data_IF_441326670648
#
_entry.id   IF_441326670648
#
_cell.length_a   1.000
_cell.length_b   1.000
_cell.length_c   1.000
_cell.angle_alpha   90.00
_cell.angle_beta   90.00
_cell.angle_gamma   90.00
#
_symmetry.space_group_name_H-M   'P 1'
#
loop_
_entity.id
_entity.type
_entity.pdbx_description
1 polymer ?
#
# COMPACT_ATOMS: atom_id res chain seq x y z
N UNK A 1 -9.94 -28.44 -16.79
CA UNK A 1 -10.34 -29.19 -15.23
C UNK A 1 -9.65 -28.30 -14.29
N UNK A 2 -9.77 -27.09 -13.78
CA UNK A 2 -9.17 -26.34 -12.80
C UNK A 2 -9.82 -25.66 -11.89
N UNK A 3 -10.37 -26.86 -11.13
CA UNK A 3 -11.29 -27.18 -10.11
C UNK A 3 -10.50 -27.81 -8.59
N UNK A 4 -9.50 -26.85 -8.00
CA UNK A 4 -8.88 -27.18 -7.22
C UNK A 4 -7.93 -26.29 -6.20
N UNK A 5 -9.13 -25.09 -6.92
CA UNK A 5 -8.21 -24.04 -5.44
C UNK A 5 -9.30 -24.37 -4.35
N UNK A 6 -9.44 -24.44 -3.04
CA UNK A 6 -10.38 -24.45 -1.97
C UNK A 6 -11.35 -22.79 -2.00
N UNK A 7 -12.53 -22.91 -1.98
CA UNK A 7 -12.93 -21.40 -2.17
C UNK A 7 -13.15 -20.79 -1.20
N UNK A 8 -12.21 -19.95 -0.99
CA UNK A 8 -12.15 -19.02 0.16
C UNK A 8 -12.85 -18.14 0.70
N UNK A 9 -14.16 -18.36 -0.42
CA UNK A 9 -15.08 -17.21 -0.48
C UNK A 9 -15.93 -17.55 0.63
N UNK A 10 -16.17 -16.71 1.86
CA UNK A 10 -17.66 -16.58 3.15
C UNK A 10 -18.56 -16.31 2.18
N UNK A 11 -19.81 -16.94 2.42
CA UNK A 11 -21.29 -16.48 1.74
C UNK A 11 -21.89 -16.98 3.19
N UNK A 12 -22.34 -15.86 3.54
CA UNK A 12 -23.73 -15.73 4.70
C UNK A 12 -25.01 -15.09 3.82
N UNK A 13 -25.95 -16.46 3.37
CA UNK A 13 -27.14 -15.74 3.48
C UNK A 13 -27.41 -14.78 1.60
N UNK A 14 -26.39 -15.12 0.90
CA UNK A 14 -25.78 -14.94 -0.88
C UNK A 14 -25.04 -13.79 -0.57
N UNK A 15 -24.89 -13.39 0.72
CA UNK A 15 -23.91 -12.10 0.67
C UNK A 15 -22.05 -12.47 0.46
N UNK A 16 -21.30 -11.76 0.08
CA UNK A 16 -20.21 -12.16 0.02
C UNK A 16 -19.13 -11.40 0.99
N UNK A 17 -18.95 -12.37 1.91
CA UNK A 17 -17.94 -11.38 2.91
C UNK A 17 -16.64 -11.56 2.25
N UNK A 18 -16.04 -10.55 2.08
CA UNK A 18 -14.69 -10.27 1.23
C UNK A 18 -13.80 -10.57 2.74
N UNK A 19 -12.28 -10.93 2.69
CA UNK A 19 -11.44 -11.62 3.37
C UNK A 19 -10.48 -9.97 3.78
N UNK A 20 -10.63 -8.76 3.89
CA UNK A 20 -10.87 -8.09 4.42
C UNK A 20 -11.17 -8.15 5.55
N UNK A 21 -12.42 -8.23 6.24
CA UNK A 21 -13.24 -8.56 7.33
C UNK A 21 -11.89 -9.57 7.98
N UNK A 22 -11.43 -10.43 7.65
CA UNK A 22 -10.85 -11.72 8.60
C UNK A 22 -9.53 -10.67 8.93
N UNK A 23 -8.67 -9.52 8.01
CA UNK A 23 -7.58 -8.85 8.39
C UNK A 23 -8.14 -7.66 9.87
N UNK A 24 -9.28 -7.51 9.23
CA UNK A 24 -9.87 -6.33 10.77
C UNK A 24 -10.08 -7.10 11.83
N UNK A 25 -10.59 -8.65 12.10
CA UNK A 25 -10.79 -9.59 13.13
C UNK A 25 -9.40 -9.74 14.02
N UNK A 26 -8.66 -9.81 12.50
CA UNK A 26 -6.87 -10.44 13.22
C UNK A 26 -6.52 -9.26 13.83
N UNK A 27 -6.56 -7.67 13.22
CA UNK A 27 -6.07 -6.65 13.38
C UNK A 27 -6.78 -6.41 14.94
N UNK A 28 -7.94 -6.31 15.18
CA UNK A 28 -8.80 -6.33 16.13
C UNK A 28 -8.36 -6.98 17.67
N UNK A 29 -8.12 -8.18 17.20
CA UNK A 29 -7.62 -9.31 18.41
C UNK A 29 -6.54 -9.13 18.46
N UNK A 30 -5.26 -8.94 17.44
CA UNK A 30 -4.20 -8.83 18.28
C UNK A 30 -4.07 -7.15 18.98
N UNK A 31 -4.53 -6.61 18.29
CA UNK A 31 -4.82 -4.95 19.17
C UNK A 31 -5.21 -5.20 21.15
N UNK A 32 -6.37 -6.55 20.86
CA UNK A 32 -6.37 -6.34 22.18
C UNK A 32 -5.71 -6.92 23.01
N UNK A 33 -4.95 -7.97 22.59
CA UNK A 33 -3.77 -9.08 23.15
C UNK A 33 -2.84 -8.04 23.48
N UNK A 34 -2.28 -6.80 21.75
CA UNK A 34 -1.19 -6.07 23.12
C UNK A 34 -1.63 -4.80 24.04
N UNK A 35 -2.74 -4.51 24.37
CA UNK A 35 -3.53 -4.12 24.81
C UNK A 35 -3.42 -4.46 26.65
N UNK A 36 -3.75 -5.35 26.68
CA UNK A 36 -4.58 -5.96 28.05
C UNK A 36 -3.56 -7.10 28.23
N UNK A 37 -2.94 -8.13 27.61
CA UNK A 37 -1.73 -8.92 27.94
C UNK A 37 -0.53 -8.59 27.87
N UNK A 38 0.60 -9.04 29.36
CA UNK A 38 1.98 -8.96 29.34
C UNK A 38 2.39 -9.67 28.79
N UNK A 39 3.41 -9.17 27.65
CA UNK A 39 3.88 -10.57 26.42
C UNK A 39 5.29 -10.16 26.42
N UNK A 40 5.89 -11.53 26.59
CA UNK A 40 7.39 -11.09 26.21
C UNK A 40 8.10 -10.71 25.00
N UNK A 41 8.99 -10.74 24.68
CA UNK A 41 9.83 -10.29 23.53
C UNK A 41 9.22 -11.44 22.36
N UNK A 42 9.38 -12.43 22.52
CA UNK A 42 8.95 -13.61 21.69
C UNK A 42 7.87 -13.44 20.98
N UNK A 43 6.82 -13.45 22.18
CA UNK A 43 5.46 -12.92 22.07
C UNK A 43 4.84 -11.83 21.09
N UNK A 44 5.86 -10.67 21.90
CA UNK A 44 5.60 -9.44 20.76
C UNK A 44 5.95 -10.03 19.73
N UNK A 45 7.23 -10.11 19.37
CA UNK A 45 7.29 -10.38 17.64
C UNK A 45 6.41 -11.39 17.01
N UNK A 46 5.52 -12.66 17.27
CA UNK A 46 4.61 -12.73 17.01
C UNK A 46 3.18 -12.22 16.58
N UNK A 47 2.96 -11.00 17.61
CA UNK A 47 2.20 -10.40 17.53
C UNK A 47 2.48 -9.38 16.65
N UNK A 48 3.26 -9.00 16.20
CA UNK A 48 4.15 -8.25 15.25
C UNK A 48 3.82 -8.73 13.89
N UNK A 49 4.00 -9.80 13.58
CA UNK A 49 3.85 -10.33 12.37
C UNK A 49 2.08 -10.70 11.90
N UNK A 50 1.73 -11.23 13.24
CA UNK A 50 0.50 -11.56 12.69
C UNK A 50 -0.49 -9.98 12.65
N UNK A 51 0.16 -9.12 13.24
CA UNK A 51 -0.62 -7.77 12.85
C UNK A 51 -0.05 -6.93 11.50
N UNK A 52 0.83 -7.72 11.09
CA UNK A 52 1.61 -7.37 9.71
C UNK A 52 0.20 -7.77 8.35
N UNK A 53 0.34 -9.62 9.09
CA UNK A 53 -0.69 -9.89 8.22
C UNK A 53 -2.11 -9.67 8.00
N UNK A 54 -2.72 -9.24 8.73
CA UNK A 54 -4.02 -8.41 9.45
C UNK A 54 -3.92 -7.15 8.16
N UNK A 55 -2.55 -6.50 8.33
CA UNK A 55 -2.91 -5.22 7.56
C UNK A 55 -2.65 -5.61 6.14
N UNK A 56 -2.26 -6.90 5.50
CA UNK A 56 -2.07 -7.29 4.15
C UNK A 56 -3.41 -7.26 4.17
N UNK A 57 -3.80 -8.53 4.54
CA UNK A 57 -5.21 -9.02 4.44
C UNK A 57 -6.55 -7.43 4.63
N UNK A 58 -5.97 -6.94 5.02
CA UNK A 58 -7.34 -6.05 4.77
C UNK A 58 -7.17 -4.70 3.94
N UNK A 59 -6.25 -4.37 3.31
CA UNK A 59 -5.66 -3.26 2.86
C UNK A 59 -5.45 -3.50 1.34
N UNK A 60 -5.02 -4.94 0.68
CA UNK A 60 -4.84 -5.19 -0.49
C UNK A 60 -6.48 -4.80 -0.96
N UNK A 61 -7.82 -5.03 -0.67
CA UNK A 61 -8.91 -4.82 -1.20
C UNK A 61 -9.15 -3.60 -0.36
N UNK A 62 -8.75 -2.40 -0.21
CA UNK A 62 -9.08 -1.34 0.53
C UNK A 62 -9.72 -0.12 -0.22
N UNK A 63 -9.74 0.11 -1.68
CA UNK A 63 -10.64 0.45 -2.61
C UNK A 63 -12.05 0.29 -2.62
N UNK A 64 -12.32 -1.31 -1.98
CA UNK A 64 -14.29 -1.54 -1.72
C UNK A 64 -14.16 -0.97 -0.72
N UNK A 65 -13.41 0.18 0.12
CA UNK A 65 -13.94 0.41 1.06
C UNK A 65 -14.59 1.86 0.90
N UNK A 66 -14.02 2.48 -0.10
CA UNK A 66 -14.37 3.76 -0.41
C UNK A 66 -15.80 3.71 -1.36
N UNK A 67 -15.75 2.80 -3.11
CA UNK A 67 -16.16 2.36 -3.38
C UNK A 67 -16.62 0.76 -3.65
N UNK A 68 -18.01 0.56 -2.65
CA UNK A 68 -18.49 -1.41 -3.26
C UNK A 68 -19.19 -1.26 -4.70
N UNK A 69 -18.40 -2.40 -5.24
CA UNK A 69 -18.98 -2.84 -6.66
C UNK A 69 -18.23 -2.08 -7.41
N UNK A 70 -16.96 -1.30 -7.29
CA UNK A 70 -16.01 -0.39 -7.94
C UNK A 70 -15.37 -1.86 -9.16
N UNK A 71 -15.16 -1.69 -10.04
CA UNK A 71 -14.28 -2.36 -11.23
C UNK A 71 -13.01 -3.01 -10.24
N UNK A 72 -12.64 -4.07 -10.44
CA UNK A 72 -11.43 -4.62 -10.21
C UNK A 72 -10.23 -4.27 -9.94
N UNK A 73 -10.19 -3.47 -10.38
CA UNK A 73 -8.95 -2.19 -10.49
C UNK A 73 -8.93 -0.71 -9.68
N UNK A 74 -9.19 -0.90 -8.45
CA UNK A 74 -9.16 0.02 -7.74
C UNK A 74 -7.70 0.91 -7.91
N UNK A 75 -7.18 1.61 -8.17
CA UNK A 75 -5.52 2.23 -7.93
C UNK A 75 -5.60 2.73 -6.48
N UNK A 76 -7.14 3.07 -5.57
CA UNK A 76 -6.79 3.62 -4.50
C UNK A 76 -5.93 2.28 -3.61
N UNK A 77 -6.69 0.97 -4.02
CA UNK A 77 -5.39 0.01 -2.84
C UNK A 77 -4.41 0.02 -3.07
N UNK A 78 -3.77 -0.08 -4.34
CA UNK A 78 -2.11 0.11 -4.43
C UNK A 78 -2.08 1.01 -4.00
N UNK A 79 -2.45 2.40 -4.14
CA UNK A 79 -1.81 3.94 -3.81
C UNK A 79 -1.48 3.54 -2.54
N UNK A 80 -2.52 3.03 -1.16
CA UNK A 80 -2.77 2.79 -0.23
C UNK A 80 -1.36 1.72 0.53
N UNK A 81 -1.30 0.68 -0.24
CA UNK A 81 -0.27 -0.48 -0.44
C UNK A 81 0.60 -0.12 -0.15
N UNK A 82 1.40 0.90 -1.34
CA UNK A 82 2.71 2.13 -1.62
C UNK A 82 2.99 2.87 -0.83
N UNK A 83 1.78 3.76 0.45
CA UNK A 83 2.19 4.68 1.00
C UNK A 83 2.37 4.09 2.59
N UNK A 84 1.66 2.55 2.96
CA UNK A 84 1.77 2.26 4.22
C UNK A 84 2.92 1.32 4.04
N UNK A 85 3.54 1.01 2.93
CA UNK A 85 5.21 0.28 2.66
C UNK A 85 6.24 1.71 2.95
N UNK A 86 6.15 2.48 2.07
CA UNK A 86 6.66 3.69 2.51
C UNK A 86 6.57 4.17 3.66
N UNK A 87 5.57 4.64 4.34
CA UNK A 87 5.57 4.69 5.92
C UNK A 87 6.23 3.96 6.49
N UNK A 88 5.70 2.55 6.47
CA UNK A 88 6.54 1.25 7.40
C UNK A 88 8.31 1.47 7.05
N UNK A 89 8.75 1.58 5.71
CA UNK A 89 9.70 1.30 5.33
C UNK A 89 10.71 2.39 6.28
N UNK A 90 9.78 3.89 6.21
CA UNK A 90 10.64 5.14 6.73
C UNK A 90 10.94 4.80 8.31
N UNK A 91 9.24 4.53 8.56
CA UNK A 91 9.97 4.40 10.35
C UNK A 91 10.57 3.09 10.86
N UNK A 92 10.91 1.72 9.80
CA UNK A 92 11.80 0.68 9.86
C UNK A 92 13.48 1.25 10.05
N UNK A 93 13.81 2.22 8.96
CA UNK A 93 15.32 2.69 9.05
C UNK A 93 15.53 3.96 9.63
N UNK A 94 13.99 4.89 9.76
CA UNK A 94 14.32 5.84 10.70
C UNK A 94 15.60 5.88 11.65
N UNK A 95 16.79 6.71 11.51
CA UNK A 95 17.80 6.55 13.22
C UNK A 95 16.64 7.24 14.23
N UNK A 96 16.79 6.09 15.25
CA UNK A 96 16.72 6.57 16.65
C UNK A 96 16.63 7.88 17.26
N UNK A 97 15.64 8.57 17.55
CA UNK A 97 15.48 10.08 17.86
C UNK A 97 16.72 10.64 18.89
N UNK A 98 17.08 9.48 19.27
CA UNK A 98 18.51 10.15 20.54
C UNK A 98 19.66 9.83 20.18
N UNK A 99 19.90 9.13 19.01
CA UNK A 99 21.26 9.54 17.87
C UNK A 99 21.65 10.34 16.82
N UNK A 100 20.67 11.25 16.24
CA UNK A 100 20.72 11.70 15.22
C UNK A 100 21.78 13.09 15.74
N UNK A 101 22.68 12.34 15.23
CA UNK A 101 24.25 13.60 14.74
C UNK A 101 23.58 14.57 13.60
N UNK A 102 24.58 15.66 13.80
CA UNK A 102 23.82 16.54 12.37
C UNK A 102 24.51 15.95 11.38
N UNK A 103 25.35 15.13 10.93
CA UNK A 103 25.22 13.98 9.61
C UNK A 103 23.76 13.64 9.45
N UNK A 104 22.89 13.27 9.70
CA UNK A 104 21.91 12.83 9.43
C UNK A 104 20.66 13.59 9.02
N UNK A 105 21.45 14.59 9.57
CA UNK A 105 20.27 15.71 8.77
C UNK A 105 20.87 16.47 7.57
N UNK A 106 22.01 16.03 7.11
CA UNK A 106 23.07 16.03 5.98
C UNK A 106 22.19 15.47 5.14
N UNK A 107 22.01 13.98 5.56
CA UNK A 107 22.51 13.01 4.65
C UNK A 107 20.28 12.67 4.13
N UNK A 108 19.74 13.26 5.07
CA UNK A 108 18.03 13.47 4.71
C UNK A 108 18.01 14.29 3.77
N UNK A 109 18.73 15.86 4.18
CA UNK A 109 18.37 17.42 3.62
C UNK A 109 18.64 17.04 2.16
N UNK A 110 20.15 15.88 1.61
CA UNK A 110 20.79 15.60 0.46
C UNK A 110 19.66 14.65 -0.12
N UNK A 111 19.37 13.53 0.38
CA UNK A 111 18.29 12.58 -0.33
C UNK A 111 16.59 13.32 -0.92
N UNK A 112 16.40 13.99 0.61
CA UNK A 112 15.10 15.28 -0.06
C UNK A 112 15.44 15.56 -1.49
N UNK A 113 16.71 16.11 -1.09
CA UNK A 113 16.87 17.30 -2.77
C UNK A 113 17.14 16.24 -3.72
N UNK A 114 17.43 14.95 -4.04
CA UNK A 114 17.78 14.34 -4.81
C UNK A 114 16.60 13.85 -5.34
N UNK A 115 15.50 13.47 -4.49
CA UNK A 115 14.25 13.24 -4.61
C UNK A 115 13.71 14.24 -5.05
N UNK A 116 13.16 15.56 -4.63
CA UNK A 116 12.86 17.10 -5.38
C UNK A 116 13.50 16.82 -6.54
N UNK A 117 14.65 16.84 -6.90
CA UNK A 117 15.37 17.32 -7.95
C UNK A 117 14.94 15.81 -9.29
N UNK A 118 14.65 14.75 -8.30
CA UNK A 118 14.28 13.88 -10.02
C UNK A 118 13.19 14.07 -9.91
N UNK A 119 11.56 14.28 -9.18
CA UNK A 119 10.57 14.63 -9.29
C UNK A 119 11.08 15.87 -9.88
N UNK A 120 10.73 16.76 -10.05
CA UNK A 120 11.39 17.94 -11.38
C UNK A 120 11.43 17.31 -12.36
N UNK A 121 12.60 16.63 -12.61
CA UNK A 121 13.19 16.45 -13.90
C UNK A 121 12.24 15.35 -14.79
N UNK A 122 11.44 14.66 -13.79
CA UNK A 122 10.39 13.76 -14.29
C UNK A 122 9.52 14.42 -14.64
N UNK A 123 8.62 15.22 -14.21
CA UNK A 123 7.61 16.30 -14.64
C UNK A 123 7.93 16.89 -15.90
N UNK A 124 9.27 17.51 -15.74
CA UNK A 124 9.76 18.47 -17.10
C UNK A 124 10.00 16.85 -18.02
N UNK A 125 10.36 16.03 -17.79
CA UNK A 125 10.43 14.90 -18.91
C UNK A 125 8.90 14.42 -19.64
N UNK A 126 7.73 14.29 -18.25
CA UNK A 126 6.44 14.14 -19.09
C UNK A 126 5.76 14.98 -19.32
N UNK A 127 6.31 16.13 -19.27
CA UNK A 127 5.63 17.33 -20.20
C UNK A 127 6.17 17.52 -21.50
N UNK A 128 7.18 17.43 -21.47
CA UNK A 128 8.07 17.41 -22.43
C UNK A 128 7.57 15.89 -23.35
N UNK A 129 7.48 14.78 -22.96
CA UNK A 129 6.90 13.75 -23.73
C UNK A 129 5.12 14.03 -24.10
N UNK A 130 4.29 14.34 -23.55
CA UNK A 130 3.49 14.68 -23.32
C UNK A 130 3.44 15.88 -24.41
N UNK A 131 4.06 17.07 -24.89
CA UNK A 131 3.78 17.76 -25.95
C UNK A 131 4.69 17.28 -27.04
N UNK A 132 5.29 16.52 -26.99
CA UNK A 132 6.29 15.34 -28.26
C UNK A 132 5.12 14.29 -28.71
N UNK A 133 4.56 13.26 -28.16
CA UNK A 133 3.72 12.32 -27.85
C UNK A 133 2.19 12.55 -28.37
N UNK A 134 1.56 13.78 -27.45
CA UNK A 134 0.36 13.50 -27.23
C UNK A 134 -0.17 14.05 -29.20
N UNK A 135 0.20 14.59 -30.08
CA UNK A 135 -0.27 14.94 -31.34
C UNK A 135 -0.39 13.61 -31.99
N UNK A 136 0.65 12.63 -31.94
CA UNK A 136 0.61 11.27 -32.55
C UNK A 136 -0.37 10.78 -32.14
N UNK A 137 -0.55 10.51 -31.02
CA UNK A 137 -1.49 9.86 -29.74
C UNK A 137 -2.92 10.33 -30.44
N UNK A 138 -3.26 11.74 -30.16
CA UNK A 138 -4.36 11.69 -31.04
C UNK A 138 -4.94 11.63 -32.22
N UNK A 139 -3.72 11.72 -33.44
CA UNK A 139 -3.88 11.03 -34.61
C UNK A 139 -4.13 9.50 -34.84
N UNK A 140 -3.31 8.82 -33.75
CA UNK A 140 -3.68 7.10 -33.59
C UNK A 140 -5.13 7.17 -33.19
N UNK A 141 -5.59 7.84 -32.70
CA UNK A 141 -6.71 7.80 -31.91
C UNK A 141 -7.63 7.91 -32.64
N UNK A 142 -7.73 9.26 -33.58
CA UNK A 142 -8.87 9.54 -34.60
C UNK A 142 -8.61 8.25 -35.96
N UNK A 143 -7.46 7.80 -36.11
CA UNK A 143 -7.65 7.05 -37.10
C UNK A 143 -7.73 5.59 -36.76
N UNK A 144 -7.97 4.91 -35.46
CA UNK A 144 -8.39 3.75 -34.81
C UNK A 144 -9.65 3.26 -35.55
N UNK A 145 -9.63 1.97 -35.58
CA UNK A 145 -10.88 1.21 -35.65
C UNK A 145 -11.94 1.44 -34.12
N UNK A 146 -13.00 1.88 -34.88
CA UNK A 146 -14.10 2.14 -33.79
C UNK A 146 -14.66 0.74 -33.49
#
# INVERSE_FOLDING_TARGET
MAQRMPDLFLHLGGTHVHHLNYGIFLLSAVAGVLLFARLNDKQRSVCALAYGFGMALTFDEFGMWLHLGGSYWQRASFDVVIVLLGVFGVLAFLPRWQRIRAHHYIVGGLLLASVALFYLLLFKSLSHANDKLMPRLMELEQTGPQ
#
